data_IF_373082768781
#
_entry.id   IF_373082768781
#
_cell.length_a   1.000
_cell.length_b   1.000
_cell.length_c   1.000
_cell.angle_alpha   90.00
_cell.angle_beta   90.00
_cell.angle_gamma   90.00
#
_symmetry.space_group_name_H-M   'P 1'
#
loop_
_entity.id
_entity.type
_entity.pdbx_description
1 polymer ?
#
# COMPACT_ATOMS: atom_id res chain seq x y z
N UNK A 1 -12.54 -7.74 5.26
CA UNK A 1 -12.23 -6.42 4.11
C UNK A 1 -11.30 -6.41 3.40
N UNK A 2 -11.47 -6.88 1.67
CA UNK A 2 -10.72 -6.49 0.96
C UNK A 2 -9.99 -5.37 0.67
N UNK A 3 -10.95 -4.74 0.81
CA UNK A 3 -9.83 -3.15 0.29
C UNK A 3 -8.85 -3.10 1.46
N UNK A 4 -9.33 -3.51 2.75
CA UNK A 4 -8.55 -3.40 3.75
C UNK A 4 -6.70 -4.13 3.80
N UNK A 5 -7.25 -5.25 3.37
CA UNK A 5 -5.83 -6.20 3.12
C UNK A 5 -5.24 -5.35 2.00
N UNK A 6 -5.47 -4.81 0.67
CA UNK A 6 -5.08 -3.99 -0.37
C UNK A 6 -3.77 -3.07 0.48
N UNK A 7 -4.44 -2.26 1.69
CA UNK A 7 -4.19 -1.13 2.40
C UNK A 7 -3.03 -1.56 3.40
N UNK A 8 -2.98 -2.96 3.93
CA UNK A 8 -2.47 -4.13 4.61
C UNK A 8 -1.30 -4.24 3.40
N UNK A 9 -1.20 -4.73 2.73
CA UNK A 9 0.05 -4.89 1.75
C UNK A 9 1.19 -4.10 1.11
N UNK A 10 0.32 -2.78 0.65
CA UNK A 10 0.94 -1.42 0.48
C UNK A 10 1.27 -0.86 1.03
N UNK A 11 0.71 -1.16 2.61
CA UNK A 11 1.85 -0.73 4.17
C UNK A 11 3.27 -1.65 4.05
N UNK A 12 3.13 -2.91 4.09
CA UNK A 12 4.05 -3.70 3.61
C UNK A 12 5.52 -3.32 2.62
N UNK A 13 4.77 -2.93 1.76
CA UNK A 13 5.63 -2.35 0.76
C UNK A 13 6.38 -0.69 1.05
N UNK A 14 5.90 -0.27 2.03
CA UNK A 14 6.04 1.46 1.87
C UNK A 14 7.01 0.51 3.90
N UNK A 15 6.68 -0.03 4.65
CA UNK A 15 7.43 -0.79 5.09
C UNK A 15 9.10 -1.05 5.42
N UNK A 16 8.95 -2.05 4.04
CA UNK A 16 10.19 -2.63 3.34
C UNK A 16 10.80 -1.32 2.95
N UNK A 17 10.79 -0.66 2.06
CA UNK A 17 11.31 0.49 1.63
C UNK A 17 11.96 1.57 2.98
N UNK A 18 11.34 2.11 3.65
CA UNK A 18 11.55 2.60 5.05
C UNK A 18 12.72 1.68 5.82
N UNK A 19 12.80 -0.02 5.76
CA UNK A 19 14.00 -0.70 6.42
C UNK A 19 15.03 -0.58 5.41
N UNK A 20 14.67 -0.56 4.11
CA UNK A 20 15.70 -0.31 3.29
C UNK A 20 16.57 1.18 3.58
N UNK A 21 15.87 1.98 3.48
CA UNK A 21 16.73 3.47 3.97
C UNK A 21 17.53 3.15 4.99
N UNK A 22 16.76 2.69 6.17
CA UNK A 22 17.22 2.85 7.74
C UNK A 22 18.51 1.61 7.68
N UNK A 23 18.22 0.75 6.52
CA UNK A 23 19.74 -0.20 6.46
C UNK A 23 20.88 0.82 5.52
N UNK A 24 20.86 1.44 4.58
CA UNK A 24 21.35 1.63 3.74
C UNK A 24 22.10 2.78 4.55
N UNK A 25 21.86 3.64 5.78
CA UNK A 25 22.02 4.78 6.26
C UNK A 25 23.18 4.23 7.38
N UNK A 26 23.23 2.16 7.52
CA UNK A 26 24.46 1.70 8.57
C UNK A 26 25.17 1.44 7.60
N UNK A 27 24.93 1.23 6.30
CA UNK A 27 25.54 0.29 5.52
C UNK A 27 25.57 -1.27 5.44
N UNK A 28 24.35 -1.43 6.30
CA UNK A 28 24.39 -2.75 6.14
C UNK A 28 23.29 -3.52 4.75
N UNK A 29 23.67 -4.69 4.65
CA UNK A 29 23.11 -5.28 3.96
C UNK A 29 21.61 -6.16 3.91
N UNK A 30 21.07 -6.21 4.88
CA UNK A 30 19.83 -7.16 5.44
C UNK A 30 19.42 -7.21 6.89
N UNK A 31 18.82 -7.11 7.42
CA UNK A 31 17.99 -7.00 8.80
C UNK A 31 18.41 -7.43 9.42
N UNK A 32 19.91 -8.54 9.62
CA UNK A 32 20.43 -8.99 10.54
C UNK A 32 21.80 -8.40 10.95
N UNK A 33 22.42 -8.19 9.64
CA UNK A 33 23.46 -7.22 9.99
C UNK A 33 23.05 -5.32 10.57
N UNK A 34 21.72 -5.26 10.08
CA UNK A 34 20.76 -3.92 10.85
C UNK A 34 20.71 -4.47 12.38
N UNK A 35 20.26 -5.52 12.84
CA UNK A 35 19.97 -5.43 14.21
C UNK A 35 21.45 -5.79 14.93
N UNK A 36 22.48 -6.72 14.45
CA UNK A 36 23.02 -6.71 15.12
C UNK A 36 24.37 -5.50 15.30
N UNK A 37 24.20 -4.43 14.32
CA UNK A 37 24.65 -3.28 14.29
C UNK A 37 24.29 -2.15 15.52
N UNK A 38 22.75 -2.08 15.24
CA UNK A 38 21.87 -1.72 16.08
C UNK A 38 22.41 -1.93 17.81
N UNK A 39 22.08 -3.10 18.00
CA UNK A 39 22.98 -3.88 19.46
C UNK A 39 24.12 -3.73 20.10
N UNK A 40 24.84 -4.06 19.21
CA UNK A 40 26.74 -3.39 19.40
C UNK A 40 26.65 -1.76 19.62
N UNK A 41 25.97 -0.71 18.84
CA UNK A 41 26.01 0.54 19.46
C UNK A 41 25.42 0.88 20.90
N UNK A 42 24.18 0.02 20.96
CA UNK A 42 23.27 0.40 21.98
C UNK A 42 24.40 -0.06 23.39
N UNK A 43 24.87 -1.39 23.23
CA UNK A 43 25.91 -1.97 24.36
C UNK A 43 26.80 -1.16 24.81
N UNK A 44 27.24 0.09 23.57
CA UNK A 44 28.61 0.42 23.78
C UNK A 44 28.15 1.95 24.15
N UNK A 45 27.10 2.08 24.71
CA UNK A 45 26.74 3.58 24.73
C UNK A 45 26.63 4.55 23.64
N UNK A 46 27.20 3.93 22.11
CA UNK A 46 27.20 4.79 21.10
C UNK A 46 26.11 5.28 20.59
N UNK A 47 25.74 6.70 20.44
CA UNK A 47 24.64 7.35 19.25
C UNK A 47 25.09 7.39 18.01
N UNK A 48 23.96 6.32 16.81
CA UNK A 48 24.85 6.66 16.23
C UNK A 48 24.50 8.01 14.96
N UNK A 49 24.85 9.05 14.82
CA UNK A 49 24.95 10.21 14.30
C UNK A 49 25.45 10.11 12.47
N UNK A 50 24.68 11.19 11.94
CA UNK A 50 24.38 10.87 10.74
C UNK A 50 25.10 12.57 9.96
N UNK A 51 25.76 13.01 9.65
CA UNK A 51 26.29 13.84 8.68
C UNK A 51 24.96 14.30 7.80
N UNK A 52 24.05 15.07 8.05
CA UNK A 52 22.91 15.15 6.99
C UNK A 52 23.42 16.39 6.46
N UNK A 53 23.42 17.02 5.17
CA UNK A 53 23.58 18.46 4.37
C UNK A 53 22.07 19.51 4.26
N UNK A 54 22.55 20.32 5.76
CA UNK A 54 20.57 20.96 6.02
C UNK A 54 21.23 22.53 5.39
N UNK A 55 21.85 22.91 4.27
CA UNK A 55 21.59 23.73 3.36
C UNK A 55 23.04 24.04 3.16
N UNK A 56 23.24 25.47 2.89
CA UNK A 56 24.32 26.21 2.44
C UNK A 56 24.06 27.63 3.07
N UNK A 57 25.19 27.75 3.73
CA UNK A 57 26.14 29.34 3.89
C UNK A 57 25.38 30.30 3.30
N UNK A 58 24.78 31.24 3.69
CA UNK A 58 24.65 32.49 2.96
C UNK A 58 25.52 33.40 2.86
N UNK A 59 26.68 33.59 3.39
CA UNK A 59 27.87 34.67 3.09
C UNK A 59 28.82 33.89 2.26
N UNK A 60 28.69 32.37 2.64
CA UNK A 60 29.99 31.51 1.83
C UNK A 60 29.78 30.60 0.75
N UNK A 61 27.88 30.48 0.99
CA UNK A 61 27.94 29.28 -0.09
C UNK A 61 28.53 28.26 0.22
N UNK A 62 29.10 27.60 1.10
CA UNK A 62 29.64 26.24 1.58
C UNK A 62 28.21 25.23 1.99
N UNK A 63 28.81 24.05 1.91
CA UNK A 63 27.61 23.40 2.09
C UNK A 63 27.50 22.99 3.86
N UNK A 64 26.20 23.56 4.33
CA UNK A 64 26.39 23.29 5.96
C UNK A 64 25.59 21.73 6.13
N UNK A 65 26.30 21.54 7.11
CA UNK A 65 26.75 19.66 7.59
C UNK A 65 26.25 19.33 9.07
N UNK A 66 24.88 18.87 9.39
CA UNK A 66 24.35 18.76 11.16
C UNK A 66 24.81 17.25 11.00
N UNK A 67 24.75 16.76 12.18
CA UNK A 67 24.53 15.33 13.07
C UNK A 67 23.15 15.59 13.40
N UNK A 68 22.69 14.28 12.98
CA UNK A 68 21.25 13.89 13.39
C UNK A 68 21.50 13.06 13.90
N UNK A 69 21.49 12.88 15.29
CA UNK A 69 21.42 11.29 15.73
C UNK A 69 20.03 10.35 15.11
N UNK A 70 20.53 9.01 15.30
CA UNK A 70 19.47 8.34 15.01
C UNK A 70 19.02 7.38 16.40
N UNK A 71 17.79 7.26 16.63
CA UNK A 71 17.09 6.27 17.69
C UNK A 71 16.84 5.09 16.73
N UNK A 72 17.46 4.24 16.73
CA UNK A 72 17.77 3.12 15.94
C UNK A 72 17.24 1.85 17.11
N UNK A 73 16.10 1.46 16.62
CA UNK A 73 15.63 0.03 17.86
C UNK A 73 15.76 -1.07 16.73
N UNK A 74 16.02 -2.46 16.97
CA UNK A 74 16.17 -3.64 16.59
C UNK A 74 14.54 -4.01 15.55
N UNK A 75 15.01 -4.25 14.22
CA UNK A 75 14.01 -4.14 13.34
C UNK A 75 13.38 -5.95 14.06
N UNK A 76 11.73 -6.13 14.13
CA UNK A 76 11.33 -7.67 13.94
C UNK A 76 10.82 -8.02 12.96
N UNK A 77 11.04 -9.62 12.32
CA UNK A 77 10.80 -9.96 11.53
C UNK A 77 8.88 -9.72 11.11
N UNK A 78 8.64 -9.50 10.04
CA UNK A 78 7.36 -9.20 9.87
C UNK A 78 6.59 -10.77 8.84
N UNK A 79 5.87 -11.03 9.08
CA UNK A 79 4.79 -12.47 8.28
C UNK A 79 3.79 -11.79 8.02
N UNK A 80 3.95 -11.50 6.44
CA UNK A 80 1.86 -11.51 6.16
C UNK A 80 1.31 -12.77 5.53
N UNK A 81 0.11 -13.09 6.36
CA UNK A 81 -0.53 -14.34 5.71
C UNK A 81 -1.61 -13.72 5.33
N UNK A 82 -1.56 -14.36 3.91
CA UNK A 82 -3.08 -14.31 3.26
C UNK A 82 -3.94 -15.59 2.97
N UNK A 83 -4.60 -16.38 3.71
CA UNK A 83 -5.44 -17.32 3.66
C UNK A 83 -5.89 -17.54 2.41
N UNK A 84 -6.88 -16.91 1.80
CA UNK A 84 -7.46 -17.11 0.84
C UNK A 84 -6.99 -15.53 -0.37
N UNK A 85 -6.05 -15.75 -0.85
CA UNK A 85 -5.62 -15.57 -1.72
C UNK A 85 -6.80 -14.57 -3.44
N UNK A 86 -7.93 -15.83 -3.62
CA UNK A 86 -8.45 -15.73 -4.51
C UNK A 86 -9.75 -14.64 -4.80
N UNK A 87 -10.15 -14.76 -3.28
CA UNK A 87 -10.94 -13.24 -2.54
C UNK A 87 -10.49 -11.90 -2.65
N UNK A 88 -9.26 -11.69 -2.66
CA UNK A 88 -7.90 -10.50 -2.98
C UNK A 88 -8.22 -10.06 -4.52
N UNK A 89 -8.15 -11.22 -5.28
CA UNK A 89 -7.51 -11.40 -6.62
C UNK A 89 -8.98 -11.09 -7.17
N UNK A 90 -10.43 -11.28 -6.82
CA UNK A 90 -11.60 -11.26 -7.40
C UNK A 90 -12.05 -9.58 -7.63
N UNK A 91 -11.59 -9.16 -6.40
CA UNK A 91 -11.82 -7.78 -6.19
C UNK A 91 -10.92 -6.42 -6.69
N UNK A 92 -9.80 -6.96 -6.37
CA UNK A 92 -8.35 -5.88 -6.29
C UNK A 92 -6.96 -6.74 -6.95
N UNK A 93 -7.74 -7.88 -8.11
CA UNK A 93 -6.47 -8.20 -8.97
C UNK A 93 -5.16 -7.25 -9.01
N UNK A 94 -5.67 -6.37 -9.56
CA UNK A 94 -4.05 -5.42 -10.32
C UNK A 94 -3.49 -4.72 -9.41
N UNK A 95 -3.93 -4.34 -8.68
CA UNK A 95 -3.10 -3.53 -7.14
C UNK A 95 -2.73 -5.08 -6.19
N UNK A 96 -3.36 -5.87 -5.83
CA UNK A 96 -2.58 -7.37 -5.40
C UNK A 96 -1.66 -7.82 -6.24
N UNK A 97 -1.17 -7.79 -6.74
CA UNK A 97 -0.75 -8.60 -7.95
C UNK A 97 1.12 -7.76 -7.76
N UNK A 98 0.54 -6.45 -8.31
CA UNK A 98 1.84 -5.32 -8.17
C UNK A 98 2.40 -5.23 -7.26
N UNK A 99 1.06 -5.08 -5.79
CA UNK A 99 2.20 -5.36 -4.21
C UNK A 99 3.26 -6.79 -3.98
N UNK A 100 2.17 -7.79 -4.17
CA UNK A 100 2.37 -9.00 -3.88
C UNK A 100 4.32 -9.50 -5.19
N UNK A 101 4.19 -8.87 -6.14
CA UNK A 101 5.40 -8.99 -7.03
C UNK A 101 6.55 -7.94 -6.23
N UNK A 102 6.09 -6.55 -5.46
CA UNK A 102 7.32 -5.73 -5.39
C UNK A 102 7.54 -6.41 -3.93
N UNK A 103 7.10 -6.53 -3.33
CA UNK A 103 6.98 -7.89 -1.98
C UNK A 103 7.95 -8.72 -1.82
N UNK A 104 7.82 -9.71 -3.19
CA UNK A 104 8.56 -10.98 -3.43
C UNK A 104 9.65 -10.77 -3.68
N UNK A 105 10.05 -9.41 -4.54
CA UNK A 105 11.28 -9.50 -5.14
C UNK A 105 12.56 -8.66 -4.31
N UNK A 106 11.81 -7.94 -2.84
CA UNK A 106 13.07 -6.88 -2.16
C UNK A 106 12.43 -7.20 -0.76
N UNK A 107 11.86 -7.81 -0.58
CA UNK A 107 11.17 -8.08 1.02
C UNK A 107 11.92 -8.86 1.88
N UNK A 108 12.93 -9.82 1.36
CA UNK A 108 13.90 -10.75 1.70
C UNK A 108 14.98 -9.79 2.69
N UNK A 109 15.71 -9.15 2.20
CA UNK A 109 16.72 -8.84 3.24
C UNK A 109 16.14 -7.78 4.00
N UNK A 110 14.96 -6.84 3.76
CA UNK A 110 14.07 -6.20 4.69
C UNK A 110 13.29 -6.91 5.98
N UNK A 111 14.03 -8.41 5.85
CA UNK A 111 12.88 -9.01 6.78
C UNK A 111 11.39 -9.03 6.56
N UNK A 112 10.80 -8.96 5.77
CA UNK A 112 9.61 -9.47 5.30
C UNK A 112 9.14 -10.68 4.35
N UNK A 113 8.28 -10.86 5.37
CA UNK A 113 8.03 -12.80 4.48
C UNK A 113 6.23 -13.12 4.20
N UNK A 114 5.84 -13.41 3.02
CA UNK A 114 4.83 -13.37 2.42
C UNK A 114 4.40 -15.02 2.53
N UNK A 115 3.38 -15.11 2.83
CA UNK A 115 3.00 -16.82 2.96
C UNK A 115 1.30 -16.56 1.80
N UNK A 116 1.20 -17.03 1.11
CA UNK A 116 -0.31 -17.30 0.29
C UNK A 116 -0.82 -18.47 0.31
N UNK A 117 -1.73 -18.44 0.94
CA UNK A 117 -2.60 -19.59 0.77
C UNK A 117 -4.34 -19.60 -0.59
N UNK A 118 -4.46 -20.59 -0.50
CA UNK A 118 -5.66 -20.26 -1.63
C UNK A 118 -6.57 -21.92 -1.61
N UNK A 119 -7.31 -22.26 -1.61
CA UNK A 119 -8.29 -23.28 -2.07
C UNK A 119 -8.74 -23.07 -4.00
N UNK A 120 -8.33 -22.03 -4.16
CA UNK A 120 -8.38 -22.54 -6.07
C UNK A 120 -7.10 -22.22 -6.51
N UNK A 121 -6.99 -22.74 -6.90
CA UNK A 121 -5.55 -23.06 -7.53
C UNK A 121 -5.89 -22.80 -9.56
N UNK A 122 -6.42 -21.79 -9.45
CA UNK A 122 -6.37 -21.61 -10.76
C UNK A 122 -6.00 -20.70 -11.71
N UNK A 123 -5.54 -20.07 -12.50
CA UNK A 123 -4.43 -19.58 -13.76
C UNK A 123 -4.69 -18.18 -13.28
N UNK A 124 -5.86 -17.61 -13.08
CA UNK A 124 -6.61 -16.31 -12.77
C UNK A 124 -5.67 -16.01 -11.27
N UNK A 125 -5.72 -17.16 -10.64
CA UNK A 125 -5.21 -16.66 -9.13
C UNK A 125 -3.95 -16.70 -9.07
N UNK A 126 -3.56 -18.31 -9.28
CA UNK A 126 -1.68 -18.39 -9.22
C UNK A 126 -1.38 -17.89 -10.82
N UNK A 127 -1.00 -16.34 -11.03
CA UNK A 127 -0.58 -15.91 -12.27
C UNK A 127 0.85 -16.50 -12.62
N UNK A 128 1.43 -16.08 -13.99
CA UNK A 128 2.68 -16.05 -14.24
C UNK A 128 3.63 -15.42 -13.19
N UNK A 129 2.68 -14.01 -12.46
CA UNK A 129 3.81 -13.25 -12.03
C UNK A 129 4.04 -14.01 -10.55
N UNK A 130 2.83 -14.38 -10.06
CA UNK A 130 3.20 -15.10 -8.85
C UNK A 130 3.85 -15.79 -8.92
N UNK A 131 3.78 -16.87 -9.99
CA UNK A 131 4.95 -18.29 -10.28
C UNK A 131 6.38 -17.45 -9.96
N UNK A 132 6.24 -16.06 -10.80
CA UNK A 132 7.70 -16.02 -11.13
C UNK A 132 8.42 -15.79 -9.72
N UNK A 133 7.45 -14.97 -8.45
CA UNK A 133 8.60 -14.43 -7.58
C UNK A 133 8.23 -15.45 -6.70
N UNK A 134 7.54 -16.39 -6.27
CA UNK A 134 7.26 -17.31 -5.00
C UNK A 134 7.92 -18.45 -5.62
N UNK A 135 9.14 -18.70 -5.83
CA UNK A 135 10.07 -20.34 -5.71
C UNK A 135 9.82 -21.17 -4.32
N UNK A 136 9.29 -21.20 -4.01
CA UNK A 136 9.08 -21.88 -2.58
C UNK A 136 7.64 -22.09 -2.51
N UNK A 137 6.66 -23.37 -3.00
CA UNK A 137 5.38 -23.62 -3.16
C UNK A 137 5.46 -25.28 -2.47
N UNK A 138 4.21 -25.22 -1.60
CA UNK A 138 3.29 -26.28 -1.01
C UNK A 138 2.03 -26.47 -2.29
N UNK A 139 2.21 -27.73 -2.23
CA UNK A 139 0.50 -28.67 -2.65
C UNK A 139 0.03 -29.44 -1.69
N UNK A 140 -1.64 -29.36 -0.71
CA UNK A 140 -1.75 -30.15 -0.46
C UNK A 140 -2.80 -30.91 -1.80
N UNK A 141 -3.57 -31.80 -1.12
CA UNK A 141 -4.10 -32.81 -2.64
C UNK A 141 -5.27 -31.84 -3.11
N UNK A 142 -5.11 -31.67 -4.55
CA UNK A 142 -6.02 -31.23 -5.11
C UNK A 142 -6.49 -31.97 -6.27
N UNK A 143 -7.72 -31.57 -6.79
CA UNK A 143 -8.61 -32.87 -7.40
C UNK A 143 -8.16 -32.89 -8.84
N UNK A 144 -7.15 -31.98 -9.77
CA UNK A 144 -6.48 -32.46 -10.89
C UNK A 144 -5.25 -32.11 -11.32
N UNK A 145 -4.97 -32.72 -12.66
CA UNK A 145 -3.40 -32.65 -13.18
C UNK A 145 -3.49 -31.38 -13.54
N UNK A 146 -4.34 -30.74 -13.62
CA UNK A 146 -4.37 -28.84 -14.16
C UNK A 146 -3.75 -28.11 -12.94
N UNK A 147 -4.88 -28.71 -11.95
CA UNK A 147 -4.58 -27.54 -10.95
C UNK A 147 -2.82 -27.80 -10.02
N UNK A 148 -2.70 -29.29 -10.04
CA UNK A 148 -1.13 -29.60 -9.85
C UNK A 148 -0.41 -28.86 -10.66
N UNK A 149 -0.21 -28.39 -11.53
CA UNK A 149 0.37 -27.69 -12.74
C UNK A 149 0.17 -26.49 -12.23
N UNK A 150 -0.70 -25.92 -12.20
CA UNK A 150 -0.94 -24.46 -11.86
C UNK A 150 0.18 -23.83 -10.71
N UNK A 151 -0.37 -25.13 -9.63
CA UNK A 151 0.92 -24.75 -8.27
C UNK A 151 2.20 -25.09 -8.21
N UNK A 152 2.62 -26.55 -9.19
CA UNK A 152 4.06 -26.81 -8.44
C UNK A 152 5.41 -26.70 -10.20
N UNK A 153 3.89 -26.66 -11.06
CA UNK A 153 4.36 -26.62 -12.86
C UNK A 153 4.42 -28.08 -13.46
N UNK A 154 4.28 -28.99 -11.94
CA UNK A 154 4.55 -30.84 -12.27
C UNK A 154 3.11 -31.67 -12.12
N UNK A 155 2.30 -32.23 -12.71
CA UNK A 155 1.78 -33.34 -11.86
C UNK A 155 2.21 -34.13 -10.58
N UNK A 156 1.01 -34.23 -9.63
CA UNK A 156 1.22 -35.26 -8.83
C UNK A 156 0.53 -34.67 -7.82
N UNK A 157 0.38 -33.75 -7.17
CA UNK A 157 -0.40 -33.32 -6.07
C UNK A 157 -1.62 -33.90 -6.38
N UNK A 158 -2.12 -34.25 -7.20
CA UNK A 158 -3.77 -34.59 -7.38
C UNK A 158 -3.35 -36.33 -6.81
N UNK A 159 -2.62 -36.91 -6.38
CA UNK A 159 -2.63 -38.10 -5.81
C UNK A 159 -2.23 -38.80 -4.70
N UNK A 160 -1.81 -37.03 -3.89
CA UNK A 160 -1.84 -37.09 -2.58
C UNK A 160 -3.35 -37.65 -1.67
N UNK A 161 -2.93 -38.28 -0.31
CA UNK A 161 -4.25 -38.71 -0.05
C UNK A 161 -5.18 -38.09 0.95
N UNK A 162 -4.85 -36.64 0.72
CA UNK A 162 -5.63 -35.63 1.81
C UNK A 162 -4.97 -35.68 3.39
N UNK A 163 -5.82 -34.99 4.52
CA UNK A 163 -5.43 -34.77 5.99
C UNK A 163 -3.59 -34.91 5.98
N UNK A 164 -3.03 -33.84 5.45
CA UNK A 164 -1.50 -33.29 5.59
C UNK A 164 -0.98 -33.95 4.66
N UNK A 165 -1.17 -35.04 3.97
CA UNK A 165 0.03 -34.79 2.87
C UNK A 165 -0.18 -33.71 1.34
N UNK A 166 1.23 -33.70 1.71
CA UNK A 166 1.54 -32.50 1.03
C UNK A 166 2.86 -32.90 -0.19
N UNK A 167 3.07 -32.38 -0.90
CA UNK A 167 4.26 -31.72 -1.92
C UNK A 167 4.90 -30.94 -1.77
N UNK A 168 5.60 -30.39 -1.23
CA UNK A 168 7.11 -29.19 -1.29
C UNK A 168 8.11 -29.41 -2.09
N UNK A 169 8.37 -28.13 -2.39
CA UNK A 169 9.12 -27.84 -3.61
C UNK A 169 9.62 -26.27 -3.20
N UNK A 170 10.77 -26.57 -2.68
CA UNK A 170 11.88 -25.41 -2.43
C UNK A 170 12.31 -24.81 -3.67
N UNK A 171 12.67 -23.68 -3.87
CA UNK A 171 13.50 -22.68 -4.88
C UNK A 171 12.82 -22.94 -6.32
N UNK A 172 12.14 -23.73 -6.61
CA UNK A 172 12.00 -24.17 -8.07
C UNK A 172 12.66 -25.80 -8.31
N UNK A 173 13.22 -26.53 -7.05
CA UNK A 173 14.11 -27.83 -7.56
C UNK A 173 12.89 -28.76 -7.28
N UNK A 174 13.69 -30.05 -6.58
CA UNK A 174 12.91 -31.69 -7.03
C UNK A 174 11.54 -31.25 -5.96
N UNK A 175 10.69 -32.01 -6.26
CA UNK A 175 8.99 -31.94 -5.38
C UNK A 175 9.74 -33.22 -4.60
N UNK A 176 9.00 -32.96 -3.16
CA UNK A 176 9.51 -33.87 -1.77
C UNK A 176 7.67 -33.98 -1.37
N UNK A 177 7.67 -35.40 -1.01
CA UNK A 177 6.62 -35.40 -0.52
C UNK A 177 6.45 -35.45 0.75
N UNK A 178 5.71 -35.21 1.46
CA UNK A 178 5.50 -34.56 3.21
C UNK A 178 4.78 -34.91 3.76
N UNK A 179 4.40 -35.75 5.03
CA UNK A 179 3.21 -35.56 5.56
C UNK A 179 2.97 -34.62 6.73
N UNK A 180 2.09 -33.55 6.46
CA UNK A 180 2.19 -32.04 7.58
C UNK A 180 1.62 -32.71 8.74
N UNK A 181 2.26 -32.08 9.92
CA UNK A 181 1.79 -32.68 10.94
C UNK A 181 0.00 -32.47 11.68
N UNK A 182 -0.60 -32.78 12.16
CA UNK A 182 -2.01 -32.45 12.26
C UNK A 182 -2.21 -31.70 13.65
N UNK A 183 -2.63 -30.44 14.05
CA UNK A 183 -3.19 -29.80 15.09
C UNK A 183 -4.48 -29.43 14.86
N UNK A 184 -4.85 -29.94 16.44
CA UNK A 184 -6.27 -29.56 16.49
C UNK A 184 -6.58 -27.71 16.82
N UNK A 185 -7.65 -28.01 16.47
CA UNK A 185 -8.23 -26.36 16.83
C UNK A 185 -8.27 -26.13 18.14
N UNK A 186 -8.25 -26.73 19.02
CA UNK A 186 -8.44 -27.11 20.61
C UNK A 186 -6.38 -26.34 21.40
N UNK A 187 -5.66 -27.42 20.30
CA UNK A 187 -4.25 -27.25 20.81
C UNK A 187 -4.36 -25.84 20.19
N UNK A 188 -4.41 -25.19 18.92
CA UNK A 188 -4.15 -23.44 18.73
C UNK A 188 -4.79 -22.76 19.82
N UNK A 189 -6.12 -23.15 20.33
CA UNK A 189 -6.81 -22.38 21.10
C UNK A 189 -6.01 -22.29 22.94
N UNK A 190 -5.16 -23.52 22.72
CA UNK A 190 -4.08 -23.39 24.12
C UNK A 190 -3.09 -22.47 23.77
N UNK A 191 -2.15 -22.53 23.32
CA UNK A 191 -1.39 -21.48 22.32
C UNK A 191 -1.65 -20.09 22.18
N UNK A 192 -3.01 -19.82 21.68
CA UNK A 192 -2.85 -18.36 21.58
C UNK A 192 -3.62 -18.23 23.22
N UNK A 193 -4.00 -19.02 23.65
CA UNK A 193 -4.51 -18.38 25.16
C UNK A 193 -3.06 -18.40 26.34
N UNK A 194 -2.18 -19.33 25.89
CA UNK A 194 -0.74 -18.85 26.38
C UNK A 194 0.10 -17.91 26.42
N UNK A 195 -0.23 -17.79 24.71
CA UNK A 195 0.57 -16.26 24.20
C UNK A 195 -0.33 -15.08 25.07
N UNK A 196 -1.75 -14.71 25.29
CA UNK A 196 -2.33 -13.74 25.95
C UNK A 196 -2.14 -13.58 27.12
N UNK A 197 -1.62 -14.51 28.10
CA UNK A 197 -0.89 -14.42 28.96
C UNK A 197 0.37 -13.97 29.67
N UNK A 198 1.66 -13.31 27.83
CA UNK A 198 2.34 -12.98 27.86
C UNK A 198 2.73 -11.93 27.87
N UNK A 199 1.26 -11.17 26.93
CA UNK A 199 1.06 -10.05 26.74
C UNK A 199 -0.01 -9.58 25.93
N UNK A 200 -0.30 -7.65 25.99
CA UNK A 200 -1.52 -7.53 25.05
C UNK A 200 -0.74 -7.31 23.68
N UNK A 201 -1.51 -7.46 22.80
CA UNK A 201 -1.11 -7.21 20.91
C UNK A 201 -1.12 -5.58 21.17
N UNK A 202 0.44 -5.09 20.31
CA UNK A 202 0.19 -4.07 20.12
C UNK A 202 -0.33 -3.90 18.32
N UNK A 203 -1.04 -3.06 18.18
CA UNK A 203 -1.70 -2.89 17.25
C UNK A 203 -1.13 -1.45 16.42
N UNK A 204 -0.50 -1.21 15.23
CA UNK A 204 -0.17 -0.58 14.60
C UNK A 204 -1.73 0.24 13.59
N UNK A 205 -1.96 1.09 13.89
CA UNK A 205 -3.43 1.67 13.11
C UNK A 205 -3.05 2.01 11.67
N UNK A 206 -1.82 2.79 11.63
CA UNK A 206 -0.97 2.58 10.22
C UNK A 206 -1.06 1.54 8.94
N UNK A 207 -1.21 0.05 9.63
CA UNK A 207 -1.48 -0.37 8.92
C UNK A 207 -2.77 -0.56 8.29
N UNK A 208 -3.69 -0.21 8.63
CA UNK A 208 -5.13 -0.37 8.11
C UNK A 208 -5.24 1.18 7.35
N UNK A 209 -4.74 2.17 7.99
CA UNK A 209 -4.91 3.67 7.51
C UNK A 209 -4.75 3.83 6.36
N UNK A 210 -5.85 4.21 5.23
CA UNK A 210 -5.73 4.48 3.83
C UNK A 210 -5.26 5.87 4.27
N UNK A 211 -3.78 6.03 3.71
CA UNK A 211 -3.20 7.29 3.58
C UNK A 211 -4.11 7.59 2.25
N UNK A 212 -4.63 9.24 2.19
CA UNK A 212 -4.86 9.93 0.69
C UNK A 212 -3.61 9.93 0.29
N UNK A 213 -3.89 8.93 -1.21
CA UNK A 213 -2.50 9.22 -2.38
C UNK A 213 -1.95 10.87 -2.56
N UNK A 214 -1.04 11.94 -1.76
CA UNK A 214 -0.74 12.75 -1.98
C UNK A 214 -0.12 13.08 -3.26
N UNK A 215 -0.01 13.88 -4.04
CA UNK A 215 0.18 14.03 -5.27
C UNK A 215 1.90 13.97 -4.70
N UNK A 216 2.12 13.26 -6.09
CA UNK A 216 3.86 12.86 -5.60
C UNK A 216 4.67 11.97 -6.38
N UNK A 217 3.82 11.44 -7.33
CA UNK A 217 4.76 10.22 -8.11
C UNK A 217 4.44 10.92 -9.74
N UNK A 218 5.79 11.26 -10.19
CA UNK A 218 5.89 11.85 -11.35
C UNK A 218 5.96 10.62 -12.03
N UNK A 219 5.30 10.07 -12.61
CA UNK A 219 5.57 9.06 -14.12
C UNK A 219 5.58 9.72 -15.12
N UNK A 220 6.81 10.05 -15.51
CA UNK A 220 7.06 9.93 -16.79
C UNK A 220 6.41 8.72 -17.96
N UNK A 221 5.44 9.32 -19.05
CA UNK A 221 4.78 8.21 -19.75
C UNK A 221 3.75 8.82 -20.66
N UNK A 222 3.91 9.44 -21.43
CA UNK A 222 2.81 9.06 -22.31
C UNK A 222 1.98 10.45 -22.39
N UNK A 223 2.49 11.06 -23.65
CA UNK A 223 1.27 12.14 -24.58
C UNK A 223 0.42 10.92 -24.93
N UNK A 224 -0.59 10.69 -24.56
CA UNK A 224 -2.03 10.63 -25.48
C UNK A 224 -3.24 11.17 -25.54
N UNK A 225 -3.77 11.98 -26.75
CA UNK A 225 -4.72 12.38 -27.04
C UNK A 225 -5.87 11.66 -27.50
N UNK A 226 -6.99 12.44 -27.13
CA UNK A 226 -8.68 12.11 -27.02
C UNK A 226 -8.96 13.48 -27.28
N UNK A 227 -8.83 13.94 -28.86
CA UNK A 227 -10.11 14.63 -29.20
C UNK A 227 -11.69 13.66 -28.79
N UNK A 228 -12.50 14.75 -28.69
CA UNK A 228 -14.05 14.63 -28.42
C UNK A 228 -15.12 15.70 -27.81
N UNK A 229 -14.91 16.28 -28.78
CA UNK A 229 -16.00 17.37 -29.33
C UNK A 229 -17.37 17.67 -28.42
N UNK A 230 -16.78 18.98 -27.94
CA UNK A 230 -17.60 20.22 -28.15
C UNK A 230 -18.78 20.50 -27.19
N UNK A 231 -18.44 21.41 -26.23
CA UNK A 231 -19.53 22.39 -25.97
C UNK A 231 -18.75 23.55 -24.80
N UNK A 232 -18.64 24.80 -25.57
CA UNK A 232 -17.66 26.00 -24.85
C UNK A 232 -17.51 25.78 -23.25
N UNK A 233 -16.68 25.40 -23.57
CA UNK A 233 -15.75 25.75 -21.99
C UNK A 233 -14.97 27.22 -21.77
N UNK A 234 -15.79 27.95 -21.26
CA UNK A 234 -14.89 29.18 -20.28
C UNK A 234 -13.49 28.86 -19.91
N UNK A 235 -12.61 29.00 -20.56
CA UNK A 235 -10.99 29.14 -19.70
C UNK A 235 -10.56 29.66 -18.35
N UNK A 236 -11.73 30.01 -18.08
CA UNK A 236 -11.79 30.64 -16.64
C UNK A 236 -12.33 29.23 -15.59
N UNK A 237 -11.41 28.97 -14.67
CA UNK A 237 -11.93 27.85 -13.35
C UNK A 237 -12.90 28.83 -12.49
N UNK A 238 -13.29 30.09 -12.77
CA UNK A 238 -14.34 30.29 -11.96
C UNK A 238 -15.73 29.79 -12.15
N UNK A 239 -15.78 29.84 -13.75
CA UNK A 239 -17.01 29.72 -14.57
C UNK A 239 -17.32 28.06 -14.53
N UNK A 240 -16.26 27.47 -14.87
CA UNK A 240 -16.52 26.11 -14.58
C UNK A 240 -16.98 25.50 -13.08
N UNK A 241 -16.37 26.35 -12.39
CA UNK A 241 -16.72 25.85 -10.43
C UNK A 241 -18.03 26.73 -10.41
N UNK A 242 -18.64 27.35 -11.47
CA UNK A 242 -20.34 28.22 -11.13
C UNK A 242 -20.99 27.05 -11.76
N UNK A 243 -20.57 26.40 -12.78
CA UNK A 243 -21.42 25.36 -13.60
C UNK A 243 -21.47 24.13 -12.99
N UNK A 244 -20.30 23.76 -12.35
CA UNK A 244 -20.53 22.46 -11.71
C UNK A 244 -21.57 22.63 -10.20
N UNK A 245 -21.21 23.77 -9.38
CA UNK A 245 -22.22 24.04 -8.50
C UNK A 245 -23.59 23.98 -8.70
N UNK A 246 -24.27 24.80 -10.28
CA UNK A 246 -25.70 24.84 -10.25
C UNK A 246 -26.17 23.24 -11.01
N UNK A 247 -24.99 22.91 -11.90
CA UNK A 247 -25.47 21.69 -12.12
C UNK A 247 -25.71 20.38 -11.35
N UNK A 248 -24.92 19.99 -10.06
CA UNK A 248 -24.36 19.21 -9.72
C UNK A 248 -25.66 19.33 -8.32
N UNK A 249 -25.99 20.87 -7.90
CA UNK A 249 -26.62 21.54 -6.49
C UNK A 249 -25.56 21.06 -5.31
N UNK A 250 -24.29 20.96 -5.32
CA UNK A 250 -23.34 21.04 -4.39
C UNK A 250 -22.43 22.07 -3.98
N UNK A 251 -22.61 22.99 -2.94
CA UNK A 251 -21.98 24.44 -2.96
C UNK A 251 -20.44 23.66 -1.51
N UNK A 252 -19.38 23.47 -1.90
CA UNK A 252 -18.65 23.42 -0.88
C UNK A 252 -17.03 23.18 -1.24
N UNK A 253 -16.29 24.22 -0.34
CA UNK A 253 -14.60 23.48 -0.93
C UNK A 253 -14.41 22.57 -1.26
N UNK A 254 -14.72 21.78 -0.52
CA UNK A 254 -13.89 20.21 -0.74
C UNK A 254 -14.31 19.61 -2.05
N UNK A 255 -15.65 19.60 -2.26
CA UNK A 255 -16.71 19.71 -3.59
C UNK A 255 -16.34 19.89 -5.28
N UNK A 256 -15.90 21.36 -4.80
CA UNK A 256 -15.45 22.51 -6.20
C UNK A 256 -13.50 21.46 -6.25
N UNK A 257 -12.72 21.86 -4.85
CA UNK A 257 -11.61 20.91 -4.75
C UNK A 257 -11.31 19.62 -5.51
N UNK A 258 -12.37 18.81 -5.57
CA UNK A 258 -12.49 17.67 -6.41
C UNK A 258 -12.45 17.56 -7.52
N UNK A 259 -13.49 18.37 -7.76
CA UNK A 259 -14.38 18.19 -9.07
C UNK A 259 -13.38 19.25 -10.72
N UNK A 260 -12.85 19.92 -9.92
CA UNK A 260 -11.86 20.74 -10.37
C UNK A 260 -10.46 20.61 -10.57
N UNK A 261 -9.78 19.59 -9.48
CA UNK A 261 -8.61 19.51 -9.35
C UNK A 261 -8.09 20.30 -8.71
N UNK A 262 -8.18 21.05 -8.18
CA UNK A 262 -7.45 22.48 -7.93
C UNK A 262 -7.01 22.41 -6.69
N UNK A 263 -6.29 22.91 -5.85
CA UNK A 263 -5.86 22.83 -4.35
C UNK A 263 -7.03 23.74 -3.29
N UNK A 264 -6.67 23.63 -1.88
CA UNK A 264 -7.50 23.81 -1.66
C UNK A 264 -7.68 25.23 -1.27
N UNK A 265 -6.81 26.00 -1.39
CA UNK A 265 -6.93 27.27 -0.79
C UNK A 265 -7.61 28.24 -2.64
N UNK A 266 -7.30 28.06 -3.45
CA UNK A 266 -7.71 28.00 -4.42
C UNK A 266 -9.14 27.58 -4.69
N UNK A 267 -9.88 26.58 -4.35
CA UNK A 267 -11.14 26.23 -4.04
C UNK A 267 -11.75 26.99 -2.86
N UNK A 268 -10.65 27.72 -2.29
CA UNK A 268 -11.38 28.29 -1.32
C UNK A 268 -11.78 29.75 -1.26
N UNK A 269 -11.07 30.12 -2.81
CA UNK A 269 -11.00 31.47 -3.06
C UNK A 269 -11.93 31.84 -4.28
N UNK A 270 -12.72 30.58 -4.81
CA UNK A 270 -13.51 30.55 -5.90
C UNK A 270 -14.61 30.38 -4.94
N UNK A 271 -14.84 29.71 -3.94
CA UNK A 271 -16.36 29.51 -3.33
C UNK A 271 -16.35 31.11 -2.72
N UNK A 272 -15.64 31.61 -1.54
CA UNK A 272 -15.83 33.12 -1.40
C UNK A 272 -16.10 34.15 -2.28
N UNK A 273 -15.38 34.06 -3.91
CA UNK A 273 -15.84 34.50 -4.91
C UNK A 273 -17.14 34.45 -4.94
N UNK A 274 -17.71 33.35 -4.99
CA UNK A 274 -19.14 32.79 -5.55
C UNK A 274 -20.38 33.75 -4.27
N UNK A 275 -19.79 33.90 -2.95
CA UNK A 275 -20.68 34.35 -1.90
C UNK A 275 -20.89 35.43 -1.95
N UNK A 276 -19.38 36.61 -2.18
CA UNK A 276 -19.75 37.62 -2.67
C UNK A 276 -20.30 38.33 -3.62
N UNK A 277 -20.49 37.26 -4.75
CA UNK A 277 -21.65 37.36 -5.98
C UNK A 277 -22.83 37.21 -5.52
N UNK A 278 -22.92 36.50 -5.09
CA UNK A 278 -24.49 35.94 -4.25
C UNK A 278 -24.67 34.43 -4.89
N UNK A 279 -23.99 34.10 -5.50
CA UNK A 279 -24.54 32.71 -5.81
C UNK A 279 -24.65 31.84 -4.70
N UNK A 280 -24.16 31.61 -3.70
CA UNK A 280 -24.14 30.92 -2.92
C UNK A 280 -23.98 31.60 -1.66
N UNK A 281 -24.53 31.30 -0.51
CA UNK A 281 -24.96 31.59 1.12
C UNK A 281 -23.93 31.26 1.41
N UNK A 282 -23.37 31.86 3.22
CA UNK A 282 -22.22 31.58 4.02
C UNK A 282 -22.42 30.03 4.48
N UNK A 283 -20.64 29.46 5.02
CA UNK A 283 -20.96 29.08 4.90
C UNK A 283 -21.19 28.15 6.28
N UNK A 284 -21.85 26.70 6.55
CA UNK A 284 -22.55 25.97 7.60
C UNK A 284 -21.43 25.64 8.32
N UNK A 285 -21.61 24.79 10.00
CA UNK A 285 -20.96 23.92 10.15
C UNK A 285 -20.22 22.99 9.88
N UNK A 286 -20.67 22.96 8.55
CA UNK A 286 -19.75 21.81 7.84
C UNK A 286 -19.20 21.94 6.45
N UNK A 287 -18.96 23.41 6.49
CA UNK A 287 -18.65 23.85 5.52
C UNK A 287 -19.38 24.11 4.02
N UNK A 288 -20.71 23.71 4.40
CA UNK A 288 -21.77 23.62 3.04
C UNK A 288 -22.23 25.09 3.01
N UNK A 289 -22.57 25.43 1.72
CA UNK A 289 -23.60 26.80 1.48
C UNK A 289 -23.96 26.46 0.76
N UNK A 290 -25.57 27.46 1.02
CA UNK A 290 -26.61 27.47 0.45
C UNK A 290 -26.48 27.86 -1.04
N UNK A 291 -27.08 27.07 -1.88
CA UNK A 291 -27.08 28.01 -3.34
C UNK A 291 -28.10 28.59 -3.94
N UNK A 292 -28.04 30.13 -4.61
CA UNK A 292 -29.16 31.27 -3.79
C UNK A 292 -29.52 31.59 -5.39
N UNK A 293 -29.08 31.23 -6.13
CA UNK A 293 -29.03 31.37 -7.80
C UNK A 293 -29.93 29.93 -8.36
N UNK A 294 -30.61 30.37 -9.24
CA UNK A 294 -30.91 28.84 -10.00
C UNK A 294 -30.88 28.60 -11.89
N UNK A 295 -30.01 29.21 -12.04
CA UNK A 295 -29.12 29.67 -13.22
C UNK A 295 -28.32 30.64 -13.45
N UNK A 296 -27.46 30.92 -14.13
CA UNK A 296 -26.25 31.88 -14.61
C UNK A 296 -27.26 32.77 -14.45
N UNK A 297 -27.00 34.34 -14.00
CA UNK A 297 -27.44 35.86 -14.70
C UNK A 297 -26.70 35.73 -15.86
N UNK A 298 -27.52 35.99 -16.87
CA UNK A 298 -26.70 36.77 -17.74
C UNK A 298 -25.44 37.98 -18.00
N UNK A 299 -24.35 37.83 -18.23
CA UNK A 299 -23.45 38.67 -17.47
C UNK A 299 -23.89 39.80 -18.99
N UNK A 300 -24.34 41.58 -18.67
CA UNK A 300 -24.46 42.02 -19.56
C UNK A 300 -23.02 42.71 -20.04
N UNK A 301 -22.67 42.99 -21.22
CA UNK A 301 -21.23 42.69 -21.42
C UNK A 301 -20.66 44.75 -21.18
#
# INVERSE_FOLDING_TARGET
DPKKAVVALKWAVREMEERYKKMSKLGVRNIDGFNVRVAEAAAAGEVITRTVQTGFDRHTGEAIYEEEAMALEPLPYIVVIVDEMADLMMVAGKEIEGTIQRLAQMARAAGIHVVLATQRPSVDVITGTIKANFPTRISFQVTSKIDSRTILGEMGAEQLLGQGDMLYMAGGGRITRVHGPFVSDAEVEKVVAHLKTQGRPDYLDAVLAEEEEGAGAEEDGAVFDKTGMGQAESEDPYDQAVAVVLRDKKASTSYIQRRLQIGYNRAASIMERMENEGIVGPANHAGKREILVESLPEREG
#
